data_IF_595226941350
#
_entry.id   IF_595226941350
#
_cell.length_a   1.000
_cell.length_b   1.000
_cell.length_c   1.000
_cell.angle_alpha   90.00
_cell.angle_beta   90.00
_cell.angle_gamma   90.00
#
_symmetry.space_group_name_H-M   'P 1'
#
loop_
_entity.id
_entity.type
_entity.pdbx_description
1 polymer ?
#
# COMPACT_ATOMS: atom_id res chain seq x y z
N UNK A 1 -1.72 16.04 34.17
CA UNK A 1 -2.13 14.34 33.94
C UNK A 1 -1.03 13.88 32.65
N UNK A 2 -0.31 12.80 33.11
CA UNK A 2 0.81 11.83 32.44
C UNK A 2 0.18 11.71 31.02
N UNK A 3 0.91 12.22 30.12
CA UNK A 3 0.33 11.75 28.71
C UNK A 3 0.71 10.38 28.26
N UNK A 4 -0.27 9.61 28.25
CA UNK A 4 -0.45 8.09 28.20
C UNK A 4 0.41 8.08 27.04
N UNK A 5 1.69 7.33 27.02
CA UNK A 5 2.67 6.99 25.52
C UNK A 5 1.94 6.08 24.60
N UNK A 6 1.16 6.19 23.55
CA UNK A 6 0.54 5.28 23.06
C UNK A 6 1.67 4.24 22.57
N UNK A 7 1.10 2.73 23.58
CA UNK A 7 1.69 1.68 23.04
C UNK A 7 1.18 0.98 21.60
N UNK A 8 1.97 0.23 21.43
CA UNK A 8 1.77 -0.67 20.12
C UNK A 8 1.17 -1.92 20.35
N UNK A 9 0.05 -2.96 19.69
CA UNK A 9 -0.70 -3.60 20.34
C UNK A 9 -2.37 -3.87 21.11
N UNK A 10 -2.04 -2.46 22.08
CA UNK A 10 -3.28 -2.54 23.14
C UNK A 10 -4.28 -3.24 23.11
N UNK A 11 -4.77 -3.10 22.17
CA UNK A 11 -6.10 -3.54 21.86
C UNK A 11 -6.16 -5.63 20.61
N UNK A 12 -5.30 -5.93 20.72
CA UNK A 12 -4.55 -7.09 20.42
C UNK A 12 -4.62 -7.83 20.90
N UNK A 13 -5.09 -9.09 21.21
CA UNK A 13 -5.64 -10.19 22.09
C UNK A 13 -3.55 -10.73 21.46
N UNK A 14 -3.44 -11.36 23.08
CA UNK A 14 -2.14 -12.01 22.94
C UNK A 14 -1.71 -13.30 21.85
N UNK A 15 -2.93 -13.90 21.83
CA UNK A 15 -2.27 -15.02 20.97
C UNK A 15 -1.87 -14.30 19.36
N UNK A 16 -2.61 -13.47 19.27
CA UNK A 16 -2.17 -12.89 17.76
C UNK A 16 -1.50 -11.91 17.95
N UNK A 17 -0.83 -11.14 18.86
CA UNK A 17 -0.12 -10.21 19.23
C UNK A 17 1.41 -11.15 18.91
N UNK A 18 1.45 -12.24 19.82
CA UNK A 18 2.61 -13.13 19.83
C UNK A 18 2.86 -13.41 18.49
N UNK A 19 2.14 -14.37 17.71
CA UNK A 19 2.38 -14.38 16.12
C UNK A 19 2.81 -13.57 15.43
N UNK A 20 2.26 -12.11 15.31
CA UNK A 20 2.68 -11.22 14.61
C UNK A 20 4.27 -10.72 14.99
N UNK A 21 4.05 -10.62 16.47
CA UNK A 21 5.56 -10.23 16.85
C UNK A 21 6.83 -11.11 16.10
N UNK A 22 6.85 -12.20 16.54
CA UNK A 22 7.19 -13.87 16.19
C UNK A 22 8.02 -13.14 14.36
N UNK A 23 6.78 -12.94 13.71
CA UNK A 23 6.94 -12.58 12.46
C UNK A 23 8.06 -11.60 12.19
N UNK A 24 7.64 -10.45 13.25
CA UNK A 24 8.00 -9.41 12.66
C UNK A 24 9.42 -9.62 13.50
N UNK A 25 10.08 -10.11 14.60
CA UNK A 25 11.15 -10.79 14.73
C UNK A 25 11.72 -11.37 13.59
N UNK A 26 11.26 -12.15 12.99
CA UNK A 26 12.03 -12.66 12.03
C UNK A 26 12.34 -12.09 10.48
N UNK A 27 12.02 -10.97 10.78
CA UNK A 27 12.19 -10.07 9.46
C UNK A 27 13.23 -9.44 9.89
N UNK A 28 13.96 -9.13 11.09
CA UNK A 28 15.08 -8.53 11.45
C UNK A 28 16.24 -9.24 12.46
N UNK A 29 16.04 -10.93 11.91
CA UNK A 29 16.37 -11.98 13.16
C UNK A 29 17.90 -11.88 11.42
N UNK A 30 19.38 -11.26 11.77
CA UNK A 30 20.83 -11.36 10.92
C UNK A 30 21.25 -12.56 10.53
N UNK A 31 20.67 -13.68 11.66
CA UNK A 31 20.98 -14.71 11.27
C UNK A 31 20.98 -15.71 9.89
N UNK A 32 19.19 -15.24 9.72
CA UNK A 32 18.43 -16.04 8.47
C UNK A 32 17.92 -14.98 7.80
N UNK A 33 18.88 -14.14 7.34
CA UNK A 33 18.47 -12.99 6.68
C UNK A 33 19.54 -12.75 5.27
N UNK A 34 18.57 -12.42 3.99
CA UNK A 34 19.45 -12.40 2.80
C UNK A 34 19.70 -11.13 2.48
N UNK A 35 18.79 -10.38 3.02
CA UNK A 35 19.00 -8.66 2.83
C UNK A 35 19.90 -7.88 3.93
N UNK A 36 20.51 -6.88 4.15
CA UNK A 36 20.88 -6.44 5.54
C UNK A 36 19.89 -5.70 5.87
N UNK A 37 20.20 -4.82 7.12
CA UNK A 37 19.30 -4.31 7.93
C UNK A 37 18.93 -2.90 6.90
N UNK A 38 20.05 -2.21 6.05
CA UNK A 38 20.15 -1.14 5.76
C UNK A 38 18.94 -0.78 4.22
N UNK A 39 19.10 -1.85 3.73
CA UNK A 39 18.12 -2.38 2.81
C UNK A 39 16.92 -2.00 3.22
N UNK A 40 16.43 -3.70 4.00
CA UNK A 40 14.99 -3.99 4.65
C UNK A 40 14.45 -2.54 4.71
N UNK A 41 15.28 -1.20 5.83
CA UNK A 41 14.63 -0.16 6.16
C UNK A 41 14.51 0.35 5.39
N UNK A 42 14.95 0.38 4.15
CA UNK A 42 14.73 1.23 3.04
C UNK A 42 13.58 0.87 2.07
N UNK A 43 13.36 -0.26 2.18
CA UNK A 43 12.08 -1.09 1.84
C UNK A 43 10.71 -0.24 2.14
N UNK A 44 11.03 -0.72 3.88
CA UNK A 44 10.18 -0.70 4.66
C UNK A 44 9.62 0.80 4.76
N UNK A 45 10.72 1.90 4.32
CA UNK A 45 10.02 2.99 4.37
C UNK A 45 9.15 3.65 2.54
N UNK A 46 9.52 3.08 2.18
CA UNK A 46 8.97 2.79 0.83
C UNK A 46 7.71 2.00 0.96
N UNK A 47 7.70 0.77 1.35
CA UNK A 47 6.28 0.56 1.57
C UNK A 47 5.67 1.05 2.88
N UNK A 48 6.04 1.61 3.81
CA UNK A 48 5.21 2.89 4.43
C UNK A 48 4.81 3.85 3.75
N UNK A 49 5.36 4.23 3.26
CA UNK A 49 4.62 5.32 2.62
C UNK A 49 3.28 4.76 1.40
N UNK A 50 3.48 3.47 0.25
CA UNK A 50 2.45 3.27 -0.01
C UNK A 50 1.38 2.60 0.27
N UNK A 51 1.87 2.10 1.48
CA UNK A 51 0.12 2.16 2.59
C UNK A 51 0.00 3.27 3.35
N UNK A 52 0.57 4.39 3.15
CA UNK A 52 -0.13 5.13 3.73
C UNK A 52 0.21 5.62 5.89
N UNK A 53 0.49 4.48 5.98
CA UNK A 53 1.47 4.57 7.30
C UNK A 53 2.08 5.76 8.24
N UNK A 54 1.45 7.08 8.54
CA UNK A 54 2.95 7.92 9.06
C UNK A 54 3.42 7.71 9.92
N UNK A 55 3.15 6.89 10.97
CA UNK A 55 3.58 6.19 12.35
C UNK A 55 4.72 5.15 12.17
N UNK A 56 4.69 4.52 11.07
CA UNK A 56 5.73 3.68 10.57
C UNK A 56 7.01 4.24 9.95
N UNK A 57 6.76 5.31 8.63
CA UNK A 57 7.26 5.68 8.36
C UNK A 57 8.31 6.42 9.06
N UNK A 58 8.03 7.03 9.96
CA UNK A 58 9.41 8.06 11.02
C UNK A 58 9.78 6.82 11.52
N UNK A 59 9.63 5.64 12.12
CA UNK A 59 10.30 4.52 12.98
C UNK A 59 10.99 4.24 11.86
N UNK A 60 11.10 3.71 11.17
CA UNK A 60 11.63 2.85 9.59
C UNK A 60 12.96 4.25 9.06
N UNK A 61 12.80 5.45 9.72
CA UNK A 61 13.89 6.59 9.08
C UNK A 61 14.88 6.45 9.90
N UNK A 62 14.43 6.36 11.36
CA UNK A 62 14.87 6.58 12.15
C UNK A 62 16.20 5.17 12.15
N UNK A 63 15.72 4.02 12.04
CA UNK A 63 16.39 2.75 11.88
C UNK A 63 17.11 2.58 11.05
N UNK A 64 16.73 2.96 9.54
CA UNK A 64 17.77 3.27 8.14
C UNK A 64 18.68 4.20 8.78
N UNK A 65 18.87 4.97 8.90
CA UNK A 65 19.95 5.82 9.49
C UNK A 65 20.31 5.42 10.67
N UNK A 66 20.15 4.94 11.35
CA UNK A 66 21.01 3.99 12.45
C UNK A 66 21.93 2.75 11.90
N UNK A 67 21.48 2.29 10.71
CA UNK A 67 22.01 0.85 10.53
C UNK A 67 22.73 1.57 8.83
N UNK A 68 23.18 3.34 9.06
CA UNK A 68 24.07 3.75 7.80
C UNK A 68 23.60 3.83 6.62
N UNK A 69 22.11 4.38 6.76
CA UNK A 69 21.35 4.85 5.37
C UNK A 69 21.83 6.38 5.15
N UNK A 70 22.46 7.14 4.37
CA UNK A 70 22.31 8.21 3.52
C UNK A 70 20.82 8.89 3.59
N UNK A 71 21.00 10.50 3.67
CA UNK A 71 20.11 11.02 3.31
C UNK A 71 19.47 11.01 1.38
N UNK A 72 20.47 10.41 0.68
CA UNK A 72 20.39 10.54 -0.42
C UNK A 72 19.39 8.93 -0.58
N UNK A 73 19.96 7.65 -0.01
CA UNK A 73 19.24 6.64 -0.10
C UNK A 73 17.77 6.55 0.27
N UNK A 74 17.35 7.37 1.26
CA UNK A 74 16.18 7.70 2.01
C UNK A 74 15.45 8.49 0.88
N UNK A 75 16.08 9.56 0.23
CA UNK A 75 15.30 10.32 -0.73
C UNK A 75 14.69 9.62 -2.24
N UNK A 76 15.49 8.67 -2.58
CA UNK A 76 15.79 7.57 -3.50
C UNK A 76 14.37 6.41 -3.55
N UNK A 77 14.49 6.05 -2.27
CA UNK A 77 13.30 5.20 -1.61
C UNK A 77 12.20 5.65 -1.87
N UNK A 78 11.73 7.50 -1.27
CA UNK A 78 10.88 7.80 -1.03
C UNK A 78 10.39 8.23 -2.96
N UNK A 79 11.33 8.41 -3.60
CA UNK A 79 11.25 8.98 -4.97
C UNK A 79 10.42 7.79 -6.00
N UNK A 80 11.29 6.36 -5.16
CA UNK A 80 9.82 5.30 -5.52
C UNK A 80 9.31 4.81 -5.34
N UNK A 81 8.69 5.29 -3.93
CA UNK A 81 7.17 5.27 -3.76
C UNK A 81 6.26 5.98 -4.39
N UNK A 82 6.90 7.63 -4.56
CA UNK A 82 6.11 8.29 -5.40
C UNK A 82 6.14 7.39 -7.02
N UNK A 83 7.19 7.13 -7.50
CA UNK A 83 6.64 6.64 -9.33
C UNK A 83 5.65 4.92 -8.85
N UNK A 84 5.69 4.59 -7.88
CA UNK A 84 4.53 3.17 -7.71
C UNK A 84 3.49 3.64 -7.42
N UNK A 85 3.56 4.69 -6.54
CA UNK A 85 2.01 5.33 -6.55
C UNK A 85 0.76 6.13 -7.59
N UNK A 86 2.08 6.69 -7.91
CA UNK A 86 1.84 7.74 -9.58
C UNK A 86 1.19 6.63 -10.55
N UNK A 87 1.64 5.35 -10.90
CA UNK A 87 1.66 4.68 -12.19
C UNK A 87 0.28 4.12 -11.15
N UNK A 88 -0.02 3.81 -9.97
CA UNK A 88 -1.26 3.13 -9.82
C UNK A 88 -2.44 4.29 -10.10
N UNK A 89 -2.26 5.39 -10.43
CA UNK A 89 -3.54 5.96 -11.14
C UNK A 89 -3.48 6.39 -12.29
N UNK A 90 -2.34 6.34 -12.97
CA UNK A 90 -2.08 6.13 -14.39
C UNK A 90 -3.43 4.69 -15.49
N UNK A 91 -2.34 3.57 -14.45
CA UNK A 91 -2.85 2.51 -14.80
C UNK A 91 -4.71 2.52 -14.47
N UNK A 92 -5.07 2.83 -13.47
CA UNK A 92 -6.03 3.51 -13.65
C UNK A 92 -6.99 3.93 -14.47
N UNK A 93 -6.31 5.20 -15.13
CA UNK A 93 -7.17 6.07 -16.17
C UNK A 93 -7.32 5.34 -17.52
N UNK A 94 -6.73 3.86 -17.78
CA UNK A 94 -6.34 3.28 -18.96
C UNK A 94 -8.18 2.43 -18.41
N UNK A 95 -7.91 1.89 -16.98
CA UNK A 95 -9.00 1.16 -16.95
C UNK A 95 -10.64 1.98 -17.04
N UNK A 96 -10.63 3.61 -16.13
CA UNK A 96 -11.20 4.23 -16.55
C UNK A 96 -11.87 4.22 -18.42
N UNK A 97 -10.76 4.45 -19.39
CA UNK A 97 -10.85 4.62 -20.37
C UNK A 97 -11.65 3.79 -21.13
N UNK A 98 -11.17 2.11 -20.76
CA UNK A 98 -12.10 1.09 -20.92
C UNK A 98 -13.37 1.11 -20.79
N UNK A 99 -13.98 1.73 -19.36
CA UNK A 99 -14.80 1.63 -19.15
C UNK A 99 -15.71 2.55 -19.78
N UNK A 100 -15.23 4.28 -20.52
CA UNK A 100 -15.82 4.73 -20.48
C UNK A 100 -16.33 4.56 -22.24
N UNK A 101 -16.13 3.63 -22.62
CA UNK A 101 -16.79 3.23 -24.08
C UNK A 101 -18.39 2.78 -23.80
N UNK A 102 -17.93 2.05 -22.59
CA UNK A 102 -19.69 1.35 -21.63
C UNK A 102 -20.43 2.77 -21.51
N UNK A 103 -20.18 3.63 -21.05
CA UNK A 103 -20.56 5.13 -20.81
C UNK A 103 -20.70 5.27 -21.72
N UNK A 104 -20.37 5.73 -22.60
CA UNK A 104 -20.48 6.28 -24.40
C UNK A 104 -21.86 5.86 -24.74
N UNK A 105 -22.38 4.19 -24.97
CA UNK A 105 -23.47 4.10 -25.08
C UNK A 105 -24.62 4.38 -24.31
N UNK A 106 -24.59 5.41 -23.15
CA UNK A 106 -25.49 5.53 -22.22
C UNK A 106 -25.40 7.23 -23.02
N UNK A 107 -24.48 7.95 -23.37
CA UNK A 107 -24.26 9.39 -23.43
C UNK A 107 -25.54 9.43 -25.35
N UNK A 108 -24.85 8.41 -25.87
CA UNK A 108 -25.04 8.20 -26.99
C UNK A 108 -26.93 8.15 -27.59
N UNK A 109 -27.00 7.65 -26.37
CA UNK A 109 -28.47 6.66 -26.38
C UNK A 109 -29.60 7.74 -25.79
N UNK A 110 -29.70 8.85 -25.56
CA UNK A 110 -30.22 10.26 -24.47
C UNK A 110 -30.51 9.76 -23.38
N UNK A 111 -29.53 8.90 -22.16
CA UNK A 111 -29.90 8.82 -20.75
C UNK A 111 -30.70 7.85 -20.33
N UNK A 112 -30.96 7.02 -21.66
CA UNK A 112 -32.46 5.90 -20.03
C UNK A 112 -31.29 4.86 -20.39
N UNK A 113 -31.21 4.25 -18.90
CA UNK A 113 -30.71 3.34 -18.09
C UNK A 113 -32.27 2.84 -17.90
N UNK A 114 -32.14 1.28 -18.23
CA UNK A 114 -33.23 0.96 -17.71
C UNK A 114 -32.96 0.49 -16.33
N UNK A 115 -33.88 0.22 -15.10
CA UNK A 115 -33.47 0.51 -13.82
C UNK A 115 -32.56 -0.79 -13.48
N UNK A 116 -32.38 -1.76 -14.14
CA UNK A 116 -32.25 -3.33 -13.71
C UNK A 116 -30.65 -3.67 -14.32
N UNK A 117 -30.34 -2.85 -15.63
CA UNK A 117 -29.25 -3.39 -16.09
C UNK A 117 -28.25 -2.75 -15.20
N UNK A 118 -26.70 -4.20 -15.44
CA UNK A 118 -25.73 -4.34 -14.24
C UNK A 118 -24.35 -3.98 -14.98
N UNK A 119 -23.17 -3.19 -14.62
CA UNK A 119 -21.75 -3.08 -15.34
C UNK A 119 -21.42 -4.42 -15.75
N UNK A 120 -21.60 -5.54 -15.11
CA UNK A 120 -21.03 -6.65 -16.01
C UNK A 120 -22.05 -6.76 -17.18
N UNK A 121 -23.01 -7.08 -17.08
CA UNK A 121 -24.37 -6.76 -18.51
C UNK A 121 -23.53 -5.66 -19.72
N UNK A 122 -23.57 -4.74 -19.17
CA UNK A 122 -23.17 -3.53 -20.27
C UNK A 122 -21.24 -3.81 -20.82
N UNK A 123 -21.09 -4.28 -19.65
CA UNK A 123 -19.47 -5.00 -19.76
C UNK A 123 -19.17 -6.06 -20.98
N UNK A 124 -20.26 -6.91 -20.84
CA UNK A 124 -20.35 -7.83 -22.12
C UNK A 124 -19.03 -8.99 -20.89
N UNK A 125 -18.58 -8.50 -19.61
CA UNK A 125 -18.57 -9.52 -18.79
C UNK A 125 -19.12 -10.58 -18.69
N UNK A 126 -18.44 -12.23 -18.95
CA UNK A 126 -19.39 -13.10 -18.92
C UNK A 126 -19.55 -13.63 -17.01
N UNK A 127 -21.26 -13.43 -16.69
CA UNK A 127 -21.61 -13.54 -15.53
C UNK A 127 -20.70 -15.13 -15.07
N UNK A 128 -19.76 -15.27 -14.02
CA UNK A 128 -19.16 -16.01 -14.09
C UNK A 128 -18.11 -16.68 -14.57
N UNK A 129 -16.35 -16.44 -14.20
CA UNK A 129 -15.72 -17.12 -14.88
C UNK A 129 -14.98 -17.30 -13.27
#
# INVERSE_FOLDING_TARGET
MPKKRMQSYEMIPERFKERYFTFYQELYNDEHSVLDLKTKELIAIAASLAAGCHGCFKGHVIKAARNGATREEVGEAIAVAIAINGAAIVDRTDIANFDFDLVKKLWEGNGKMEEDETIEELAGVPKHA
#
